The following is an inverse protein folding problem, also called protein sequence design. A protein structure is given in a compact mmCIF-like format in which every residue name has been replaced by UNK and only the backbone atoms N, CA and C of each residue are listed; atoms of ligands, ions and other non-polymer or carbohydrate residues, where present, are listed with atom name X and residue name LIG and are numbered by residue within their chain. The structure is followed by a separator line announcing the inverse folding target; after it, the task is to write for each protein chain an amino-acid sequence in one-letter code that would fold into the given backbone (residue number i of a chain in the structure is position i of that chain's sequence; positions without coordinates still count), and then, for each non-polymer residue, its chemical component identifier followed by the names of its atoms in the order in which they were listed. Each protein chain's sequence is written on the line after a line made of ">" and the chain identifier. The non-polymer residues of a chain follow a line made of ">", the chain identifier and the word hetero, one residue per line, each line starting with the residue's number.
data_IF_580676707823
#
_entry.id   IF_580676707823
#
_cell.length_a   1.000
_cell.length_b   1.000
_cell.length_c   1.000
_cell.angle_alpha   90.00
_cell.angle_beta   90.00
_cell.angle_gamma   90.00
#
_symmetry.space_group_name_H-M   'P 1'
#
loop_
_entity.id
_entity.type
_entity.pdbx_description
1 polymer ?
#
# COMPACT_ATOMS: atom_id res chain seq x y z
N UNK A 1 15.50 40.07 -8.65
CA UNK A 1 16.23 39.55 -7.07
C UNK A 1 15.47 39.73 -6.41
N UNK A 2 14.73 38.61 -5.75
CA UNK A 2 13.76 38.50 -4.82
C UNK A 2 13.41 37.24 -4.08
N UNK A 3 13.87 37.17 -2.74
CA UNK A 3 13.87 35.49 -2.48
C UNK A 3 12.82 35.31 -1.33
N UNK A 4 12.43 34.32 -1.72
CA UNK A 4 11.51 33.66 -0.46
C UNK A 4 11.81 33.39 0.49
N UNK A 5 11.37 33.48 1.93
CA UNK A 5 11.95 32.40 3.32
C UNK A 5 11.31 31.58 3.50
N UNK A 6 12.46 30.73 3.84
CA UNK A 6 11.81 29.14 4.39
C UNK A 6 10.92 29.04 5.54
N UNK A 7 9.91 28.26 5.13
CA UNK A 7 8.63 27.69 5.94
C UNK A 7 8.92 26.36 6.06
N UNK A 8 9.82 25.67 5.57
CA UNK A 8 10.25 23.70 5.79
C UNK A 8 10.45 23.59 6.92
N UNK A 9 11.48 24.62 8.00
CA UNK A 9 11.84 23.97 9.52
C UNK A 9 11.15 23.90 10.89
N UNK A 10 9.62 24.29 10.33
CA UNK A 10 8.96 24.11 11.46
C UNK A 10 8.26 22.84 11.72
N UNK A 11 7.73 22.11 11.05
CA UNK A 11 7.00 20.87 11.31
C UNK A 11 7.94 19.73 11.94
N UNK A 12 9.02 19.60 11.62
CA UNK A 12 9.90 18.70 12.43
C UNK A 12 9.89 18.89 13.47
N UNK A 13 9.71 19.91 14.56
CA UNK A 13 9.76 20.61 15.88
C UNK A 13 9.22 20.14 16.50
N UNK A 14 7.45 20.29 15.42
CA UNK A 14 6.20 19.58 16.15
C UNK A 14 6.23 18.06 16.78
N UNK A 15 6.37 17.82 15.56
CA UNK A 15 6.30 16.46 15.32
C UNK A 15 7.13 15.54 16.65
N UNK A 16 8.42 16.07 16.47
CA UNK A 16 8.90 15.48 17.84
C UNK A 16 8.40 16.01 19.10
N UNK A 17 7.91 16.70 18.95
CA UNK A 17 7.50 17.12 20.58
C UNK A 17 5.95 16.27 21.08
N UNK A 18 5.00 15.89 19.73
CA UNK A 18 3.95 15.11 20.30
C UNK A 18 4.80 13.74 20.55
N UNK A 19 5.65 13.18 19.86
CA UNK A 19 5.95 11.20 19.71
C UNK A 19 6.70 11.83 21.44
N UNK A 20 7.62 12.36 21.67
CA UNK A 20 8.09 12.73 23.07
C UNK A 20 6.77 12.80 24.09
N UNK A 21 5.65 13.52 23.77
CA UNK A 21 4.32 13.99 24.96
C UNK A 21 4.15 12.29 24.88
N UNK A 22 4.02 11.36 24.21
CA UNK A 22 3.39 10.13 23.91
C UNK A 22 3.38 9.12 24.62
N UNK A 23 5.13 9.04 24.66
CA UNK A 23 5.60 8.17 25.01
C UNK A 23 5.54 8.32 26.59
N UNK A 24 5.44 9.57 26.64
CA UNK A 24 6.10 10.06 28.52
C UNK A 24 4.21 9.59 28.78
N UNK A 25 3.55 9.89 28.34
CA UNK A 25 1.98 9.74 28.90
C UNK A 25 1.76 7.81 28.90
N UNK A 26 2.47 6.80 27.93
CA UNK A 26 2.79 5.46 28.17
C UNK A 26 3.56 5.12 29.34
N UNK A 27 4.66 5.81 29.39
CA UNK A 27 5.47 5.15 30.54
C UNK A 27 4.69 5.78 31.43
N UNK A 28 4.02 6.90 31.73
CA UNK A 28 3.30 6.65 33.95
C UNK A 28 2.06 6.11 33.43
N UNK A 29 1.74 5.30 32.38
CA UNK A 29 0.32 4.28 32.55
C UNK A 29 0.60 2.62 33.37
N UNK A 30 2.20 2.74 33.32
CA UNK A 30 2.73 1.08 33.56
C UNK A 30 3.79 1.00 34.70
N UNK A 31 3.39 2.39 35.46
CA UNK A 31 4.07 2.63 36.66
C UNK A 31 2.71 2.11 38.22
N UNK A 32 1.73 1.23 37.98
CA UNK A 32 0.76 0.57 39.44
C UNK A 32 1.23 -0.80 39.72
N UNK A 33 2.50 -0.63 40.58
CA UNK A 33 3.06 -1.00 41.34
C UNK A 33 2.05 -1.47 42.82
N UNK A 34 1.23 -2.56 42.11
CA UNK A 34 -0.12 -2.86 43.58
C UNK A 34 0.28 -3.29 44.01
N UNK A 35 0.46 -3.57 45.43
CA UNK A 35 0.86 -4.06 46.19
C UNK A 35 -0.74 -5.13 46.99
N UNK A 36 -0.25 -6.14 46.43
CA UNK A 36 -1.24 -7.51 47.11
C UNK A 36 -1.21 -7.66 48.28
N UNK A 37 -2.72 -8.06 48.64
CA UNK A 37 -2.85 -8.52 50.18
C UNK A 37 -3.16 -9.96 50.57
N UNK A 38 -2.66 -10.65 51.22
CA UNK A 38 -3.09 -11.77 51.52
C UNK A 38 -3.87 -11.86 53.06
N UNK A 39 -4.85 -12.52 53.48
CA UNK A 39 -5.91 -12.87 54.44
C UNK A 39 -5.95 -13.84 54.96
N UNK A 40 -5.19 -14.03 55.91
CA UNK A 40 -5.42 -15.50 56.27
C UNK A 40 -6.36 -15.75 57.01
N UNK A 41 -6.37 -17.53 57.13
CA UNK A 41 -7.47 -17.56 57.98
C UNK A 41 -7.13 -17.51 59.57
N UNK A 42 -6.66 -17.16 59.89
CA UNK A 42 -5.95 -16.83 61.29
C UNK A 42 -6.84 -14.71 61.52
N UNK A 43 -6.94 -14.58 60.50
CA UNK A 43 -7.56 -13.11 60.42
C UNK A 43 -6.43 -12.45 60.21
N UNK A 44 -5.35 -12.47 60.17
CA UNK A 44 -3.99 -11.36 59.63
C UNK A 44 -3.84 -11.45 58.36
N UNK A 45 -3.75 -10.23 58.28
CA UNK A 45 -3.69 -9.47 56.72
C UNK A 45 -2.45 -8.96 56.45
N UNK A 46 -1.63 -9.22 55.88
CA UNK A 46 0.15 -9.51 54.82
C UNK A 46 -0.34 -8.68 53.66
N UNK A 47 0.74 -7.61 54.03
CA UNK A 47 0.42 -6.96 52.44
C UNK A 47 1.90 -7.03 51.86
N UNK A 48 2.26 -7.11 50.69
CA UNK A 48 3.53 -7.56 49.96
C UNK A 48 3.15 -7.77 48.24
N UNK A 49 3.88 -8.15 47.61
CA UNK A 49 4.34 -8.99 46.09
C UNK A 49 4.24 -10.64 46.15
N UNK A 50 3.46 -11.44 45.20
CA UNK A 50 3.83 -12.59 45.48
C UNK A 50 4.81 -12.66 44.40
N UNK A 51 6.04 -13.61 44.74
CA UNK A 51 7.32 -13.71 43.97
C UNK A 51 7.15 -14.95 43.08
N UNK A 52 6.30 -16.03 43.61
CA UNK A 52 6.29 -17.48 43.24
C UNK A 52 4.97 -18.01 43.65
N UNK A 53 4.28 -19.26 43.31
CA UNK A 53 3.01 -19.93 43.65
C UNK A 53 3.55 -21.36 42.78
N UNK A 54 3.66 -22.33 43.95
CA UNK A 54 3.62 -24.16 43.46
C UNK A 54 1.81 -23.97 43.81
N UNK A 55 1.67 -25.78 43.73
CA UNK A 55 0.77 -26.08 43.77
C UNK A 55 0.12 -26.26 45.23
N UNK A 56 0.82 -26.00 46.58
CA UNK A 56 0.35 -26.18 48.00
C UNK A 56 1.43 -25.09 48.45
N UNK A 57 1.79 -23.91 48.11
CA UNK A 57 2.63 -23.03 48.83
C UNK A 57 2.63 -21.34 48.15
N UNK A 58 2.30 -20.37 48.67
CA UNK A 58 3.31 -19.10 47.99
C UNK A 58 3.84 -18.15 48.61
N UNK A 59 4.68 -17.48 47.81
CA UNK A 59 6.13 -16.64 48.40
C UNK A 59 5.68 -15.67 48.02
N UNK A 60 5.70 -15.05 49.28
CA UNK A 60 5.32 -13.51 49.13
C UNK A 60 6.62 -12.83 50.03
N UNK A 61 6.97 -11.63 48.70
CA UNK A 61 7.67 -10.62 49.61
C UNK A 61 7.56 -9.43 50.21
N UNK A 62 7.84 -9.34 51.72
CA UNK A 62 7.19 -8.36 52.26
C UNK A 62 7.60 -6.81 51.90
N UNK A 63 7.13 -6.04 52.63
CA UNK A 63 7.78 -3.97 52.20
C UNK A 63 8.76 -3.91 52.62
N UNK A 64 9.69 -4.65 54.03
CA UNK A 64 10.97 -4.85 54.39
C UNK A 64 12.12 -5.62 53.54
N UNK A 65 11.25 -6.02 52.64
CA UNK A 65 12.40 -6.93 51.11
C UNK A 65 12.03 -8.18 51.95
N UNK A 66 11.97 -8.70 52.87
CA UNK A 66 12.39 -10.18 53.28
C UNK A 66 10.60 -11.19 52.45
N UNK A 67 11.49 -12.09 52.02
CA UNK A 67 10.76 -13.29 51.73
C UNK A 67 10.18 -14.37 52.41
N UNK A 68 8.80 -14.34 52.51
CA UNK A 68 8.11 -15.30 53.21
C UNK A 68 7.34 -16.37 52.62
N UNK A 69 7.54 -17.46 52.70
CA UNK A 69 5.98 -18.77 52.18
C UNK A 69 5.04 -19.10 53.05
N UNK A 70 4.22 -18.76 52.62
CA UNK A 70 2.82 -19.26 52.80
C UNK A 70 1.94 -20.63 52.43
N UNK A 71 1.78 -21.57 53.10
CA UNK A 71 0.76 -22.72 52.67
C UNK A 71 -0.16 -21.82 52.48
N UNK A 72 -1.47 -22.84 51.31
CA UNK A 72 -2.54 -22.07 50.35
C UNK A 72 -3.74 -22.35 51.79
N UNK A 73 -3.38 -23.59 52.03
CA UNK A 73 -3.88 -24.02 53.36
C UNK A 73 -4.57 -22.81 54.77
N UNK A 74 -3.34 -22.00 54.55
CA UNK A 74 -3.39 -21.19 55.82
C UNK A 74 -4.15 -19.94 55.38
N UNK A 75 -4.05 -19.92 53.87
CA UNK A 75 -4.73 -18.89 53.37
C UNK A 75 -6.00 -18.71 53.08
N UNK A 76 -7.26 -17.83 53.32
CA UNK A 76 -8.32 -17.39 53.19
C UNK A 76 -8.80 -16.65 51.74
N UNK A 77 -7.62 -15.79 51.57
CA UNK A 77 -8.26 -14.73 50.21
C UNK A 77 -7.10 -14.07 49.94
N UNK A 78 -6.88 -14.18 48.93
CA UNK A 78 -5.69 -13.21 47.95
C UNK A 78 -6.69 -12.24 47.61
N UNK A 79 -6.01 -10.70 47.69
CA UNK A 79 -6.59 -9.77 47.65
C UNK A 79 -5.74 -8.52 46.36
N UNK A 80 -5.83 -8.46 45.11
CA UNK A 80 -4.93 -7.91 44.24
C UNK A 80 -5.27 -6.45 44.40
N UNK A 81 -6.06 -6.18 45.50
CA UNK A 81 -6.52 -4.29 45.73
C UNK A 81 -6.69 -4.55 47.47
N UNK A 82 -6.44 -3.32 47.93
CA UNK A 82 -6.59 -2.97 49.16
C UNK A 82 -8.02 -3.44 49.60
N UNK A 83 -8.08 -4.12 50.41
CA UNK A 83 -9.56 -4.45 51.13
C UNK A 83 -9.78 -3.22 52.56
N UNK A 84 -10.68 -2.62 52.32
CA UNK A 84 -11.45 -1.42 53.32
C UNK A 84 -12.00 -2.68 54.43
N UNK A 85 -11.71 -2.03 55.71
CA UNK A 85 -12.51 -2.45 57.35
C UNK A 85 -13.87 -2.33 56.89
N UNK A 86 -15.04 -3.29 57.74
CA UNK A 86 -16.15 -3.17 58.16
C UNK A 86 -16.28 -3.55 60.10
N UNK A 87 -16.44 -2.70 60.43
CA UNK A 87 -17.06 -3.50 62.27
C UNK A 87 -18.59 -3.66 62.11
N UNK A 88 -18.60 -4.46 63.02
CA UNK A 88 -19.63 -5.68 63.00
C UNK A 88 -21.05 -5.25 63.31
N UNK A 89 -22.17 -6.26 63.31
CA UNK A 89 -23.43 -6.08 62.96
C UNK A 89 -24.70 -5.91 64.48
N UNK A 90 -25.17 -4.94 64.11
CA UNK A 90 -26.95 -4.64 64.76
C UNK A 90 -27.55 -4.75 63.78
N UNK A 91 -28.99 -4.64 63.17
CA UNK A 91 -30.01 -4.69 62.70
C UNK A 91 -29.87 -5.01 61.24
N UNK A 92 -30.35 -6.73 61.12
CA UNK A 92 -29.90 -7.67 59.87
C UNK A 92 -31.20 -7.85 59.11
N UNK A 93 -32.08 -6.94 59.71
CA UNK A 93 -34.09 -7.21 58.64
C UNK A 93 -34.04 -5.95 58.05
N UNK A 94 -33.90 -4.95 57.99
CA UNK A 94 -33.57 -3.69 57.41
C UNK A 94 -32.63 -3.19 56.21
N UNK A 95 -31.76 -4.09 56.07
CA UNK A 95 -30.49 -3.32 55.19
C UNK A 95 -30.30 -4.42 53.93
N UNK A 96 -30.67 -5.51 54.12
CA UNK A 96 -30.96 -6.67 53.16
C UNK A 96 -31.92 -5.93 51.89
N UNK A 97 -33.20 -5.61 52.38
CA UNK A 97 -34.41 -5.36 51.66
C UNK A 97 -33.52 -3.55 50.62
N UNK A 98 -32.79 -3.01 51.50
CA UNK A 98 -32.22 -2.36 50.59
C UNK A 98 -30.88 -2.37 49.81
N UNK A 99 -30.29 -3.17 50.52
CA UNK A 99 -29.05 -3.70 49.22
C UNK A 99 -29.67 -4.40 48.00
N UNK A 100 -30.30 -5.06 48.32
CA UNK A 100 -31.34 -5.77 47.60
C UNK A 100 -32.08 -4.68 46.23
N UNK A 101 -32.99 -4.21 47.20
CA UNK A 101 -33.43 -2.46 46.47
C UNK A 101 -32.21 -1.66 45.61
N UNK A 102 -30.92 -1.40 46.44
CA UNK A 102 -29.71 -0.60 45.47
C UNK A 102 -28.84 -1.50 43.89
N UNK A 103 -29.09 -3.10 44.38
CA UNK A 103 -28.42 -4.01 43.42
C UNK A 103 -29.70 -3.65 42.20
N UNK A 104 -30.59 -4.04 42.77
CA UNK A 104 -31.97 -4.21 41.46
C UNK A 104 -32.21 -2.42 40.70
N UNK A 105 -32.42 -1.55 41.44
CA UNK A 105 -31.82 -0.28 40.68
C UNK A 105 -31.20 -0.24 40.05
N UNK A 106 -29.60 -0.42 40.74
CA UNK A 106 -28.23 -0.37 39.84
C UNK A 106 -28.07 -1.60 38.43
N UNK A 107 -28.98 -2.51 37.97
CA UNK A 107 -28.85 -3.35 37.66
C UNK A 107 -30.38 -3.25 36.26
N UNK A 108 -31.40 -2.26 37.26
CA UNK A 108 -32.14 -1.72 36.09
C UNK A 108 -31.81 0.00 35.73
N UNK A 109 -30.79 0.73 36.35
CA UNK A 109 -30.07 1.24 35.83
C UNK A 109 -29.00 1.43 34.75
N UNK A 110 -28.34 0.18 35.40
CA UNK A 110 -27.59 -0.17 33.91
C UNK A 110 -28.27 -0.85 32.49
N UNK A 111 -29.33 -1.46 32.67
CA UNK A 111 -30.37 -2.18 31.95
C UNK A 111 -30.93 -0.65 30.91
N UNK A 112 -31.42 0.51 31.69
CA UNK A 112 -31.69 1.47 30.78
C UNK A 112 -30.69 2.47 30.41
N UNK A 113 -29.18 2.61 30.99
CA UNK A 113 -29.02 3.05 30.18
C UNK A 113 -28.18 2.08 28.99
N UNK A 114 -27.71 0.72 28.92
CA UNK A 114 -27.33 -0.17 27.87
C UNK A 114 -28.77 0.07 26.77
N UNK A 115 -30.06 0.45 27.08
CA UNK A 115 -31.34 0.34 26.43
C UNK A 115 -31.42 1.49 25.71
N UNK A 116 -30.93 3.32 26.23
CA UNK A 116 -30.68 4.18 25.90
C UNK A 116 -29.92 3.93 24.88
N UNK A 117 -27.99 3.42 25.32
CA UNK A 117 -27.08 3.34 24.31
C UNK A 117 -27.49 2.43 23.02
N UNK A 118 -28.17 1.28 23.26
CA UNK A 118 -28.91 0.88 22.10
C UNK A 118 -29.70 1.57 21.39
N UNK A 119 -30.53 2.47 22.23
CA UNK A 119 -31.84 3.25 20.78
C UNK A 119 -30.70 4.31 20.32
N UNK A 120 -29.78 5.24 20.98
CA UNK A 120 -28.96 5.81 20.40
C UNK A 120 -28.32 5.42 19.34
N UNK A 121 -27.83 4.19 19.20
CA UNK A 121 -26.95 4.00 18.84
C UNK A 121 -28.06 3.19 17.35
N UNK A 122 -29.21 3.27 17.46
CA UNK A 122 -30.24 2.58 16.30
C UNK A 122 -30.54 3.71 15.65
N UNK A 123 -30.99 5.08 16.18
CA UNK A 123 -31.16 6.33 15.63
C UNK A 123 -29.61 6.68 14.83
N UNK A 124 -28.42 6.39 15.29
CA UNK A 124 -27.43 7.20 14.51
C UNK A 124 -27.40 6.46 13.34
N UNK A 125 -27.38 5.09 13.43
CA UNK A 125 -27.28 4.10 12.39
C UNK A 125 -28.57 4.52 11.27
N UNK A 126 -29.69 4.91 11.33
CA UNK A 126 -30.61 5.03 10.51
C UNK A 126 -29.96 6.80 10.45
N UNK A 127 -29.79 7.79 10.79
CA UNK A 127 -29.15 9.01 10.51
C UNK A 127 -28.24 8.96 9.85
N UNK A 128 -27.04 8.01 10.20
CA UNK A 128 -26.62 7.65 9.09
C UNK A 128 -26.61 7.25 7.57
N UNK A 129 -28.02 7.26 7.15
CA UNK A 129 -28.48 7.05 6.03
C UNK A 129 -27.32 6.02 4.91
N UNK A 130 -26.81 4.58 5.92
CA UNK A 130 -26.28 3.55 4.94
C UNK A 130 -27.25 3.06 4.01
N UNK A 131 -28.07 3.50 3.25
CA UNK A 131 -28.60 2.28 1.84
C UNK A 131 -28.56 3.15 0.88
N UNK A 132 -27.01 3.14 -0.14
CA UNK A 132 -27.44 4.07 -1.15
C UNK A 132 -26.25 3.12 -2.23
N UNK A 133 -26.67 3.65 -3.19
CA UNK A 133 -25.62 2.93 -4.49
C UNK A 133 -25.23 4.54 -4.76
N UNK A 134 -23.95 4.90 -5.15
CA UNK A 134 -23.11 5.62 -5.73
C UNK A 134 -22.56 5.87 -7.18
N UNK A 135 -22.80 6.74 -8.10
CA UNK A 135 -22.43 5.99 -9.47
C UNK A 135 -21.31 7.02 -9.37
N UNK A 136 -20.25 7.33 -9.91
CA UNK A 136 -19.08 8.11 -10.38
C UNK A 136 -18.45 7.82 -11.60
N UNK A 137 -18.12 9.44 -11.94
CA UNK A 137 -17.36 9.21 -12.99
C UNK A 137 -16.89 9.96 -13.11
N UNK A 138 -15.28 10.32 -13.08
CA UNK A 138 -14.03 11.13 -13.53
C UNK A 138 -13.34 11.06 -14.30
N UNK A 139 -12.51 12.23 -14.92
CA UNK A 139 -11.76 12.60 -15.98
C UNK A 139 -10.66 13.45 -15.34
N UNK A 140 -9.78 12.98 -16.11
CA UNK A 140 -8.14 14.22 -15.49
C UNK A 140 -6.97 13.61 -15.85
N UNK A 141 -5.85 14.29 -15.34
CA UNK A 141 -4.95 14.28 -15.84
C UNK A 141 -3.89 13.87 -14.12
N UNK A 142 -2.50 13.22 -14.99
CA UNK A 142 -1.48 12.44 -13.86
C UNK A 142 -0.26 12.31 -14.37
N UNK A 143 0.50 11.76 -13.87
CA UNK A 143 1.57 11.12 -14.09
C UNK A 143 1.63 9.56 -13.76
N UNK A 144 2.57 8.48 -15.08
CA UNK A 144 2.78 7.37 -14.83
C UNK A 144 4.01 6.99 -14.73
N UNK A 145 4.79 5.90 -14.00
CA UNK A 145 5.85 5.02 -14.23
C UNK A 145 5.37 3.87 -14.40
N UNK A 146 6.04 3.02 -15.36
CA UNK A 146 5.94 2.02 -15.78
C UNK A 146 7.29 1.00 -15.15
N UNK A 147 7.53 0.00 -14.45
CA UNK A 147 8.58 -0.70 -14.03
C UNK A 147 9.85 -0.96 -14.87
N UNK A 148 9.29 -1.18 -16.53
CA UNK A 148 10.05 -1.89 -17.20
C UNK A 148 11.00 -1.32 -17.63
N UNK A 149 10.99 0.26 -18.34
CA UNK A 149 11.94 0.90 -18.61
C UNK A 149 13.27 0.75 -17.89
N UNK A 150 13.34 1.27 -16.77
CA UNK A 150 14.62 1.20 -15.65
C UNK A 150 15.41 -0.38 -15.69
N UNK A 151 14.38 -1.15 -15.64
CA UNK A 151 14.54 -2.53 -15.34
C UNK A 151 15.58 -2.69 -16.55
N UNK A 152 15.02 -2.46 -18.02
CA UNK A 152 15.18 -3.15 -19.44
C UNK A 152 16.88 -2.35 -19.68
N UNK A 153 16.57 -1.00 -19.42
CA UNK A 153 18.21 0.07 -19.76
C UNK A 153 19.02 -0.86 -19.04
N UNK A 154 18.62 -1.64 -17.34
CA UNK A 154 19.80 -1.93 -17.00
C UNK A 154 20.31 -3.48 -17.19
N UNK A 155 19.22 -4.29 -18.09
CA UNK A 155 19.84 -5.71 -18.73
C UNK A 155 20.37 -5.32 -19.70
N UNK A 156 20.55 -3.96 -20.46
CA UNK A 156 21.03 -3.51 -21.65
C UNK A 156 22.19 -2.94 -21.37
N UNK A 157 22.48 -2.50 -20.35
CA UNK A 157 24.17 -1.88 -20.02
C UNK A 157 25.08 -3.40 -19.59
N UNK A 158 24.38 -4.16 -18.86
CA UNK A 158 25.18 -5.89 -18.20
C UNK A 158 25.57 -6.10 -19.74
N UNK A 159 24.53 -6.04 -20.75
CA UNK A 159 24.33 -7.02 -22.38
C UNK A 159 26.02 -5.90 -22.31
N UNK A 160 26.02 -4.72 -22.61
CA UNK A 160 27.01 -4.07 -23.56
C UNK A 160 28.20 -4.41 -22.85
N UNK A 161 28.29 -4.41 -21.58
CA UNK A 161 29.25 -4.52 -20.57
C UNK A 161 30.06 -5.67 -20.54
N UNK A 162 29.17 -7.06 -20.42
CA UNK A 162 29.77 -8.46 -20.67
C UNK A 162 29.66 -8.86 -22.15
N UNK A 163 29.04 -8.57 -23.02
CA UNK A 163 29.10 -9.59 -24.47
C UNK A 163 29.46 -8.76 -25.75
N UNK A 164 29.83 -9.05 -26.70
CA UNK A 164 30.98 -8.41 -27.67
C UNK A 164 29.93 -7.90 -28.63
N UNK A 165 28.59 -8.37 -28.41
CA UNK A 165 27.46 -7.82 -28.99
C UNK A 165 26.30 -6.85 -29.40
N UNK A 166 26.76 -6.66 -27.37
CA UNK A 166 25.55 -6.19 -26.68
C UNK A 166 25.35 -4.28 -27.21
N UNK A 167 23.68 -4.20 -26.25
CA UNK A 167 23.29 -3.06 -27.10
C UNK A 167 23.02 -2.24 -25.78
N UNK A 168 23.16 -0.91 -25.37
CA UNK A 168 22.43 -0.25 -24.73
C UNK A 168 22.36 1.19 -24.56
N UNK A 169 20.62 1.83 -23.95
CA UNK A 169 20.46 2.78 -24.00
C UNK A 169 20.06 3.90 -23.08
N UNK A 170 20.58 4.81 -23.91
CA UNK A 170 20.08 6.83 -22.81
C UNK A 170 19.02 6.99 -23.48
N UNK A 171 17.54 7.34 -22.96
CA UNK A 171 16.75 7.81 -23.19
C UNK A 171 16.22 8.57 -22.39
N UNK A 172 16.23 10.20 -23.16
CA UNK A 172 16.19 11.29 -22.90
C UNK A 172 14.75 12.04 -22.00
N UNK A 173 13.84 11.28 -22.21
CA UNK A 173 12.47 11.35 -21.60
C UNK A 173 12.25 11.20 -20.44
N UNK A 174 11.78 11.60 -19.60
CA UNK A 174 11.78 11.11 -18.25
C UNK A 174 11.28 9.80 -17.87
N UNK A 175 11.35 9.14 -16.86
CA UNK A 175 10.88 7.96 -16.55
C UNK A 175 9.54 8.18 -16.05
N UNK A 176 9.12 9.16 -15.53
CA UNK A 176 7.64 9.88 -15.14
C UNK A 176 6.83 10.78 -16.26
N UNK A 177 5.79 9.98 -16.82
CA UNK A 177 5.31 10.52 -17.95
C UNK A 177 3.67 10.99 -17.54
N UNK A 178 3.82 11.95 -18.14
CA UNK A 178 2.09 12.62 -17.75
C UNK A 178 1.10 11.41 -18.51
N UNK A 179 -0.22 11.61 -18.06
CA UNK A 179 -1.21 10.76 -18.53
C UNK A 179 -2.45 11.47 -18.23
N UNK A 180 -3.34 11.22 -19.50
CA UNK A 180 -4.47 11.59 -19.44
C UNK A 180 -5.38 10.17 -18.80
N UNK A 181 -6.68 10.35 -18.06
CA UNK A 181 -6.92 9.33 -17.36
C UNK A 181 -8.57 9.47 -16.73
N UNK A 182 -9.34 8.52 -16.97
CA UNK A 182 -10.63 8.57 -15.93
C UNK A 182 -10.68 7.25 -15.50
N UNK A 183 -11.68 7.40 -14.44
CA UNK A 183 -12.15 6.56 -13.19
C UNK A 183 -13.79 6.49 -13.31
N UNK A 184 -14.39 5.29 -13.51
CA UNK A 184 -15.56 4.97 -12.69
C UNK A 184 -15.48 4.52 -11.96
N UNK A 185 -16.56 4.65 -10.50
CA UNK A 185 -16.94 4.09 -9.21
C UNK A 185 -18.33 3.94 -9.33
N UNK A 186 -18.28 2.34 -8.81
CA UNK A 186 -19.70 2.18 -8.03
C UNK A 186 -19.75 1.89 -7.11
N UNK A 187 -20.56 2.13 -5.85
CA UNK A 187 -20.28 2.40 -4.64
C UNK A 187 -21.56 1.74 -4.12
N UNK A 188 -21.79 0.61 -3.31
CA UNK A 188 -23.24 0.26 -2.58
C UNK A 188 -22.69 0.49 -1.09
N UNK A 189 -23.46 1.22 -0.41
CA UNK A 189 -23.47 1.07 1.33
C UNK A 189 -24.38 0.66 1.78
N UNK A 190 -24.67 -0.48 2.60
CA UNK A 190 -25.81 -1.13 3.37
C UNK A 190 -25.09 -1.36 4.62
N UNK A 191 -25.87 -0.27 5.66
CA UNK A 191 -25.78 -0.33 7.05
C UNK A 191 -24.03 -0.45 7.43
N UNK A 192 -23.30 -1.29 8.20
CA UNK A 192 -22.19 -1.15 7.88
C UNK A 192 -21.23 -1.66 6.97
N UNK A 193 -22.03 -1.83 6.05
CA UNK A 193 -20.86 -2.68 5.01
C UNK A 193 -21.03 -1.50 3.62
N UNK A 194 -19.65 -1.75 3.31
CA UNK A 194 -19.41 -1.34 1.77
C UNK A 194 -19.23 -2.01 0.90
N UNK A 195 -19.50 -2.00 -0.36
CA UNK A 195 -19.24 -2.37 -1.51
C UNK A 195 -18.57 -1.57 -2.22
N UNK A 196 -17.37 -1.73 -3.35
CA UNK A 196 -16.87 -0.70 -4.34
C UNK A 196 -16.13 -1.15 -5.46
N UNK A 197 -16.55 -1.21 -6.75
CA UNK A 197 -16.07 -1.72 -7.66
C UNK A 197 -15.47 -0.36 -8.55
N UNK A 198 -14.21 -0.40 -8.84
CA UNK A 198 -13.87 1.10 -9.29
C UNK A 198 -12.91 0.42 -10.31
N UNK A 199 -12.76 1.17 -11.39
CA UNK A 199 -12.32 1.18 -12.84
C UNK A 199 -11.43 2.37 -13.03
N UNK A 200 -10.25 2.25 -13.29
CA UNK A 200 -9.54 3.55 -13.41
C UNK A 200 -8.20 3.50 -14.86
N UNK A 201 -8.42 4.14 -16.16
CA UNK A 201 -7.75 3.98 -17.21
C UNK A 201 -6.62 5.49 -16.97
N UNK A 202 -5.10 5.41 -17.66
CA UNK A 202 -4.54 6.50 -17.65
C UNK A 202 -4.01 6.05 -18.85
N UNK A 203 -4.20 6.87 -20.12
CA UNK A 203 -3.42 7.28 -21.59
C UNK A 203 -2.25 8.09 -21.66
N UNK A 204 -1.05 8.15 -22.23
CA UNK A 204 -0.40 8.95 -23.02
C UNK A 204 0.10 8.10 -24.13
N UNK A 205 0.61 9.64 -25.68
CA UNK A 205 1.46 9.26 -26.42
C UNK A 205 2.96 9.99 -25.74
N UNK A 206 3.47 9.56 -26.37
CA UNK A 206 4.93 10.52 -26.32
C UNK A 206 6.40 9.75 -26.88
N UNK A 207 7.18 11.04 -27.51
CA UNK A 207 8.01 10.91 -28.52
C UNK A 207 9.06 9.55 -27.57
N UNK A 208 9.90 8.52 -27.92
CA UNK A 208 11.08 8.54 -27.54
C UNK A 208 12.12 8.82 -28.59
N UNK A 209 13.03 9.69 -27.77
CA UNK A 209 14.62 10.14 -27.99
C UNK A 209 15.51 9.76 -27.29
N UNK A 210 16.93 9.89 -27.71
CA UNK A 210 17.68 9.01 -27.13
C UNK A 210 19.03 8.69 -27.83
N UNK A 211 20.16 8.18 -27.07
CA UNK A 211 21.28 7.67 -27.64
C UNK A 211 21.40 6.40 -27.57
N UNK A 212 21.93 5.41 -28.36
CA UNK A 212 21.88 3.91 -28.37
C UNK A 212 23.31 3.41 -28.36
N UNK A 213 24.33 2.98 -27.85
CA UNK A 213 25.51 2.47 -27.73
C UNK A 213 25.37 0.90 -28.58
N UNK A 214 25.94 0.67 -29.93
CA UNK A 214 25.95 -0.70 -29.76
C UNK A 214 27.07 -1.36 -29.93
N UNK A 215 27.59 -2.77 -29.62
CA UNK A 215 28.98 -3.29 -29.53
C UNK A 215 28.74 -3.77 -30.86
N UNK A 216 29.66 -4.28 -31.83
CA UNK A 216 29.47 -5.15 -32.55
C UNK A 216 30.94 -6.17 -32.49
N UNK A 217 30.80 -7.37 -32.46
CA UNK A 217 32.11 -8.62 -32.40
C UNK A 217 32.54 -8.56 -33.65
N UNK A 218 34.09 -8.73 -33.01
CA UNK A 218 34.81 -9.20 -34.42
C UNK A 218 35.49 -10.44 -34.35
N UNK A 219 35.34 -11.41 -35.19
CA UNK A 219 35.88 -13.05 -34.87
C UNK A 219 37.32 -12.29 -34.98
N UNK A 220 37.68 -12.55 -33.82
CA UNK A 220 39.34 -12.21 -33.43
C UNK A 220 39.57 -11.18 -32.56
N UNK A 221 40.44 -11.61 -31.22
CA UNK A 221 40.62 -11.41 -29.92
C UNK A 221 41.36 -9.34 -30.36
N UNK A 222 40.91 -8.75 -30.78
CA UNK A 222 40.71 -7.43 -30.95
C UNK A 222 39.47 -6.86 -29.92
N UNK A 223 39.48 -5.63 -29.52
CA UNK A 223 38.25 -4.72 -28.63
C UNK A 223 37.21 -4.60 -29.87
N UNK A 224 36.24 -4.90 -29.47
CA UNK A 224 35.50 -5.12 -30.50
C UNK A 224 34.52 -3.98 -30.93
N UNK A 225 34.06 -3.08 -32.19
CA UNK A 225 33.84 -1.81 -32.40
C UNK A 225 32.70 -1.37 -32.05
N UNK A 226 32.26 -0.23 -31.87
CA UNK A 226 31.14 0.87 -30.99
C UNK A 226 30.96 1.47 -32.08
N UNK A 227 29.17 1.72 -32.35
CA UNK A 227 28.69 2.98 -32.57
C UNK A 227 27.83 3.32 -31.66
N UNK A 228 27.43 4.72 -31.76
CA UNK A 228 26.61 5.32 -31.19
C UNK A 228 25.62 6.13 -31.95
N UNK A 229 23.99 5.12 -31.86
CA UNK A 229 23.08 5.74 -32.87
C UNK A 229 22.35 7.10 -31.78
N UNK A 230 21.78 7.73 -32.66
CA UNK A 230 20.92 8.35 -32.49
C UNK A 230 19.22 7.92 -32.05
N UNK A 231 18.88 8.39 -31.04
CA UNK A 231 17.18 7.16 -31.18
C UNK A 231 15.69 8.17 -31.49
N UNK A 232 15.29 7.81 -32.31
CA UNK A 232 13.89 8.99 -32.83
C UNK A 232 12.47 7.74 -32.44
N UNK A 233 11.57 8.48 -32.34
CA UNK A 233 10.58 7.54 -32.47
C UNK A 233 9.03 8.22 -31.23
N UNK A 234 8.23 7.32 -31.34
CA UNK A 234 6.73 7.64 -30.73
C UNK A 234 6.53 6.35 -29.61
N UNK A 235 6.11 6.79 -29.07
CA UNK A 235 5.61 5.46 -27.88
C UNK A 235 3.61 6.01 -27.35
N UNK A 236 2.94 4.60 -27.42
CA UNK A 236 1.45 4.76 -26.84
C UNK A 236 1.75 4.18 -25.26
N UNK A 237 1.82 4.58 -24.11
CA UNK A 237 1.53 3.54 -22.65
C UNK A 237 -0.05 3.90 -21.97
N UNK A 238 -0.77 2.79 -22.16
CA UNK A 238 -1.98 2.42 -20.98
C UNK A 238 -1.50 1.89 -20.33
N UNK A 239 -2.31 2.47 -19.10
CA UNK A 239 -2.41 1.74 -17.47
C UNK A 239 -4.24 2.08 -17.30
N UNK A 240 -4.40 0.12 -16.61
CA UNK A 240 -5.71 0.07 -16.36
C UNK A 240 -5.55 -0.60 -15.35
N UNK A 241 -6.69 0.06 -14.55
CA UNK A 241 -6.62 -1.13 -12.83
C UNK A 241 -8.17 -0.95 -12.73
N UNK A 242 -8.83 -2.24 -11.89
CA UNK A 242 -10.00 -2.24 -11.53
C UNK A 242 -9.88 -3.03 -10.08
N UNK A 243 -10.32 -2.15 -9.36
CA UNK A 243 -10.43 -2.88 -8.27
C UNK A 243 -11.88 -3.21 -7.48
N UNK A 244 -12.00 -4.52 -6.84
CA UNK A 244 -13.12 -4.66 -6.01
C UNK A 244 -12.89 -4.64 -4.93
N UNK A 245 -13.94 -4.22 -3.61
CA UNK A 245 -13.52 -4.12 -2.44
C UNK A 245 -14.74 -3.99 -1.31
N UNK A 246 -14.39 -4.41 0.00
CA UNK A 246 -15.45 -4.50 0.94
C UNK A 246 -14.83 -3.76 2.33
N UNK A 247 -16.06 -2.96 2.23
CA UNK A 247 -15.66 -2.49 3.90
C UNK A 247 -16.41 -2.34 4.67
N UNK A 248 -15.46 -2.58 6.13
CA UNK A 248 -16.73 -3.17 7.26
C UNK A 248 -16.89 -1.22 7.92
N UNK A 249 -17.49 -0.65 8.74
CA UNK A 249 -17.56 0.59 9.64
C UNK A 249 -18.20 -0.18 10.99
N UNK A 250 -17.38 -0.34 11.74
CA UNK A 250 -17.87 -0.64 13.02
C UNK A 250 -18.84 0.08 13.90
N UNK A 251 -17.96 1.33 14.06
CA UNK A 251 -19.04 2.12 14.44
C UNK A 251 -19.53 3.49 13.48
N UNK A 252 -20.79 3.27 12.75
CA UNK A 252 -21.19 4.34 11.80
C UNK A 252 -22.03 5.45 12.75
N UNK A 253 -21.27 6.96 11.87
CA UNK A 253 -21.42 8.08 12.51
C UNK A 253 -21.75 8.97 11.40
N UNK A 254 -23.29 9.91 11.55
CA UNK A 254 -23.66 10.11 10.38
C UNK A 254 -22.30 11.80 10.02
N UNK A 255 -21.39 12.24 10.82
CA UNK A 255 -20.04 13.13 10.63
C UNK A 255 -19.12 12.55 10.36
N UNK A 256 -18.83 11.42 10.42
CA UNK A 256 -17.00 10.74 10.61
C UNK A 256 -17.33 9.50 10.71
N UNK A 257 -17.32 8.44 9.13
CA UNK A 257 -17.53 6.72 9.34
C UNK A 257 -15.85 6.87 8.97
N UNK A 258 -15.31 5.78 9.85
CA UNK A 258 -14.29 5.14 9.73
C UNK A 258 -14.80 3.42 9.00
N UNK A 259 -13.55 3.66 8.01
CA UNK A 259 -13.66 1.73 7.66
C UNK A 259 -12.93 0.71 7.30
N UNK A 260 -12.65 -0.08 7.88
CA UNK A 260 -11.27 -1.35 7.27
C UNK A 260 -12.18 -1.76 5.81
N UNK A 261 -11.26 -1.66 5.24
CA UNK A 261 -10.94 -2.22 3.84
C UNK A 261 -10.39 -2.96 3.33
N UNK A 262 -10.76 -4.36 2.65
CA UNK A 262 -10.09 -5.50 1.90
C UNK A 262 -11.02 -5.50 0.51
N UNK A 263 -9.69 -5.87 -0.53
CA UNK A 263 -10.33 -6.12 -1.45
C UNK A 263 -9.25 -6.50 -2.60
N UNK A 264 -10.02 -6.79 -3.68
CA UNK A 264 -8.72 -7.57 -4.94
C UNK A 264 -8.65 -6.25 -5.91
N UNK A 265 -7.30 -6.72 -6.52
CA UNK A 265 -6.69 -5.74 -7.44
C UNK A 265 -6.45 -6.13 -8.48
N UNK A 266 -6.61 -5.82 -9.99
CA UNK A 266 -5.84 -6.25 -11.06
C UNK A 266 -5.40 -4.96 -11.95
N UNK A 267 -4.44 -5.23 -12.30
CA UNK A 267 -3.55 -3.77 -13.16
C UNK A 267 -3.33 -4.39 -14.26
N UNK A 268 -3.38 -3.39 -15.53
CA UNK A 268 -2.45 -3.94 -17.10
C UNK A 268 -2.09 -3.12 -17.33
N UNK A 269 -0.48 -2.89 -17.85
CA UNK A 269 0.20 -1.93 -18.26
C UNK A 269 0.77 -2.18 -19.57
N UNK A 270 0.37 -1.66 -20.81
CA UNK A 270 1.01 -2.04 -22.16
C UNK A 270 1.47 -0.24 -22.28
N UNK A 271 3.21 -0.41 -23.07
CA UNK A 271 3.17 0.22 -23.58
C UNK A 271 4.33 -0.13 -24.97
N UNK A 272 3.57 0.45 -25.92
CA UNK A 272 4.21 -0.12 -27.31
C UNK A 272 5.35 0.81 -27.74
N UNK A 273 5.58 0.47 -28.63
CA UNK A 273 6.94 1.86 -29.38
C UNK A 273 7.62 1.43 -30.31
N UNK A 274 7.48 2.64 -31.48
CA UNK A 274 8.46 1.96 -32.61
C UNK A 274 9.51 3.58 -32.44
N UNK A 275 10.95 2.68 -33.00
CA UNK A 275 11.77 3.53 -32.47
C UNK A 275 12.62 3.26 -33.64
N UNK A 276 13.45 4.16 -34.19
CA UNK A 276 14.58 4.09 -35.39
C UNK A 276 15.91 4.33 -34.86
N UNK A 277 16.82 3.78 -34.57
CA UNK A 277 18.09 3.96 -34.51
C UNK A 277 19.11 4.40 -35.62
N UNK A 278 19.75 5.59 -35.71
CA UNK A 278 20.48 5.90 -37.01
C UNK A 278 21.92 6.48 -36.57
N UNK A 279 22.82 6.02 -37.24
CA UNK A 279 24.63 6.64 -37.03
C UNK A 279 25.12 5.75 -37.88
N UNK A 280 26.00 7.12 -38.13
CA UNK A 280 27.09 6.76 -39.06
C UNK A 280 27.62 4.92 -39.16
N UNK A 281 28.29 4.96 -40.01
CA UNK A 281 28.86 3.32 -40.75
C UNK A 281 30.35 3.38 -40.06
N UNK A 282 30.40 2.23 -39.31
CA UNK A 282 31.55 1.40 -38.35
C UNK A 282 32.79 1.65 -39.12
N UNK A 283 34.07 2.10 -38.86
CA UNK A 283 34.82 2.32 -39.52
C UNK A 283 35.29 0.86 -40.36
N UNK A 284 34.67 -0.32 -39.73
CA UNK A 284 34.85 -1.80 -40.31
C UNK A 284 33.88 -1.66 -41.71
N UNK A 285 32.84 -0.83 -41.91
CA UNK A 285 31.90 -0.22 -42.41
C UNK A 285 30.72 -1.06 -42.20
N UNK A 286 30.21 -1.23 -41.25
CA UNK A 286 29.46 -1.78 -40.65
C UNK A 286 27.90 -0.79 -40.47
N UNK A 287 26.50 -0.88 -41.06
CA UNK A 287 25.46 0.17 -40.72
C UNK A 287 24.88 -0.30 -39.39
N UNK A 288 24.67 0.38 -38.62
CA UNK A 288 24.47 0.31 -37.71
C UNK A 288 22.59 0.56 -37.40
N UNK A 289 21.98 0.76 -38.76
CA UNK A 289 20.84 1.49 -38.71
C UNK A 289 19.96 0.41 -38.72
N UNK A 290 18.60 0.78 -37.57
CA UNK A 290 17.54 -0.48 -37.69
C UNK A 290 16.57 0.57 -37.19
N UNK A 291 15.28 -0.46 -37.43
CA UNK A 291 13.97 0.29 -36.81
C UNK A 291 13.44 -0.98 -35.88
N UNK A 292 12.66 -0.64 -34.77
CA UNK A 292 12.38 -1.35 -33.91
C UNK A 292 11.21 -1.15 -33.01
N UNK A 293 10.54 -2.57 -33.41
CA UNK A 293 8.77 -2.25 -32.60
C UNK A 293 9.17 -2.83 -31.11
N UNK A 294 8.46 -2.31 -30.01
CA UNK A 294 9.00 -2.94 -28.70
C UNK A 294 7.79 -2.85 -28.05
N UNK A 295 7.47 -3.82 -27.50
CA UNK A 295 6.24 -3.97 -26.61
C UNK A 295 6.54 -4.27 -25.53
N UNK A 296 5.83 -3.56 -24.24
CA UNK A 296 5.94 -4.10 -22.86
C UNK A 296 4.56 -4.23 -22.12
N UNK A 297 4.56 -5.11 -21.63
CA UNK A 297 3.41 -5.61 -20.87
C UNK A 297 3.61 -5.86 -19.81
N UNK A 298 2.72 -5.53 -18.46
CA UNK A 298 2.38 -6.51 -16.72
C UNK A 298 1.15 -6.75 -16.22
N UNK A 299 1.25 -7.40 -15.71
CA UNK A 299 -0.42 -7.73 -15.34
C UNK A 299 -0.11 -7.95 -13.96
N UNK A 300 -0.68 -6.91 -13.21
CA UNK A 300 -0.43 -7.03 -12.02
C UNK A 300 -1.56 -8.30 -11.40
N UNK A 301 -2.50 -8.64 -10.15
CA UNK A 301 -2.80 -9.08 -9.39
C UNK A 301 -3.02 -9.53 -8.22
N UNK A 302 -3.78 -8.85 -6.93
CA UNK A 302 -3.33 -9.78 -5.78
C UNK A 302 -4.59 -8.90 -4.75
N UNK A 303 -4.30 -8.54 -3.55
CA UNK A 303 -5.41 -7.75 -2.75
C UNK A 303 -4.51 -6.82 -1.93
N UNK A 304 -5.41 -6.15 -1.54
CA UNK A 304 -5.62 -4.72 -0.81
C UNK A 304 -5.93 -4.48 0.57
N UNK A 305 -5.28 -4.43 1.30
CA UNK A 305 -6.07 -4.09 2.95
C UNK A 305 -5.78 -2.86 3.40
N UNK A 306 -6.78 -1.85 3.85
CA UNK A 306 -6.10 -0.70 4.87
C UNK A 306 -7.24 -0.20 5.24
N UNK A 307 -7.36 1.35 5.61
CA UNK A 307 -8.52 2.32 5.96
C UNK A 307 -9.01 3.00 5.30
N UNK A 308 -10.52 3.14 5.37
CA UNK A 308 -11.27 4.39 5.02
C UNK A 308 -11.98 5.17 5.82
N UNK A 309 -11.74 6.35 5.43
CA UNK A 309 -12.99 7.23 5.87
C UNK A 309 -13.92 8.53 5.02
N UNK A 310 -14.77 8.99 5.73
CA UNK A 310 -15.93 9.66 5.22
C UNK A 310 -16.14 10.41 6.16
N UNK A 311 -15.99 11.91 5.74
CA UNK A 311 -15.96 12.95 6.39
C UNK A 311 -17.22 13.90 6.07
N UNK A 312 -18.24 14.12 6.38
CA UNK A 312 -19.61 14.81 6.12
C UNK A 312 -19.47 16.28 7.08
N UNK A 313 -19.38 17.05 6.33
CA UNK A 313 -19.55 18.92 7.26
C UNK A 313 -20.02 19.88 6.28
N UNK A 314 -20.77 20.82 7.25
CA UNK A 314 -21.29 22.08 6.43
C UNK A 314 -22.74 21.59 5.67
N UNK A 315 -22.96 20.40 5.66
CA UNK A 315 -24.49 19.59 5.36
C UNK A 315 -24.22 19.59 3.30
N UNK A 316 -23.02 19.77 2.94
CA UNK A 316 -22.72 20.21 1.60
C UNK A 316 -21.93 19.37 1.14
N UNK A 317 -20.32 19.32 1.90
CA UNK A 317 -19.19 18.83 1.39
C UNK A 317 -18.61 16.93 2.21
N UNK A 318 -18.52 16.39 1.26
CA UNK A 318 -18.36 15.39 1.53
C UNK A 318 -16.75 15.11 1.46
N UNK A 319 -15.99 14.55 2.06
CA UNK A 319 -14.71 14.54 2.41
C UNK A 319 -14.23 12.63 2.40
N UNK A 320 -13.86 11.84 1.61
CA UNK A 320 -13.37 10.59 1.07
C UNK A 320 -11.73 10.26 1.23
N UNK A 321 -11.40 9.56 2.00
CA UNK A 321 -10.13 9.19 1.69
C UNK A 321 -10.10 7.62 2.13
N UNK A 322 -8.57 7.00 1.48
CA UNK A 322 -8.20 5.78 1.78
C UNK A 322 -6.98 5.60 1.42
N UNK A 323 -6.32 4.90 2.61
CA UNK A 323 -4.89 4.21 2.42
C UNK A 323 -4.74 2.45 2.42
N UNK A 324 -4.95 2.50 1.52
CA UNK A 324 -4.59 1.12 1.40
C UNK A 324 -2.95 0.51 0.97
N UNK A 325 -2.64 -0.69 1.86
CA UNK A 325 -1.51 -1.64 1.17
C UNK A 325 -1.86 -2.44 0.27
N UNK A 326 -1.03 -2.74 -0.71
CA UNK A 326 -0.94 -3.40 -1.86
C UNK A 326 -0.29 -4.55 -2.06
N UNK A 327 -0.50 -5.54 -2.04
CA UNK A 327 0.32 -6.70 -2.15
C UNK A 327 0.07 -7.70 -3.41
N UNK A 328 0.74 -7.41 -4.52
CA UNK A 328 0.67 -8.27 -6.33
C UNK A 328 1.65 -9.21 -5.95
N UNK A 329 0.94 -9.92 -7.60
CA UNK A 329 2.19 -10.61 -8.68
C UNK A 329 1.89 -10.70 -9.91
N UNK A 330 3.14 -9.77 -10.48
CA UNK A 330 3.17 -9.65 -12.00
C UNK A 330 3.77 -10.11 -12.86
N UNK A 331 3.39 -11.42 -13.78
CA UNK A 331 3.96 -11.61 -14.73
C UNK A 331 4.00 -10.35 -15.82
N UNK A 332 5.27 -10.32 -16.14
CA UNK A 332 6.12 -9.52 -17.12
C UNK A 332 6.46 -9.59 -18.85
N UNK A 333 6.17 -9.22 -19.41
CA UNK A 333 6.49 -9.35 -20.96
C UNK A 333 7.20 -8.17 -21.63
N UNK A 334 8.39 -8.70 -22.13
CA UNK A 334 8.98 -7.51 -23.04
C UNK A 334 9.27 -7.75 -24.07
N UNK A 335 8.89 -7.77 -25.34
CA UNK A 335 9.34 -8.05 -26.88
C UNK A 335 9.88 -6.83 -27.53
N UNK A 336 10.70 -7.34 -28.37
CA UNK A 336 11.35 -6.60 -29.10
C UNK A 336 11.78 -7.21 -30.84
N UNK A 337 10.93 -6.40 -31.61
CA UNK A 337 11.33 -6.66 -32.88
C UNK A 337 11.69 -6.13 -33.89
N UNK A 338 13.00 -6.40 -33.78
CA UNK A 338 14.60 -5.63 -34.67
C UNK A 338 14.69 -6.06 -36.30
N UNK A 339 14.17 -5.00 -36.94
CA UNK A 339 14.91 -4.63 -38.57
C UNK A 339 16.00 -4.07 -39.04
N UNK A 340 17.22 -4.44 -39.52
CA UNK A 340 18.02 -4.19 -39.64
C UNK A 340 18.64 -4.36 -41.48
N UNK A 341 19.09 -3.70 -41.95
CA UNK A 341 20.14 -3.57 -43.02
C UNK A 341 21.61 -4.06 -43.48
N UNK A 342 21.58 -5.03 -43.71
CA UNK A 342 23.20 -5.85 -43.42
C UNK A 342 24.05 -5.19 -45.00
N UNK A 343 25.45 -4.42 -44.49
CA UNK A 343 25.55 -4.00 -45.97
C UNK A 343 26.36 -4.99 -47.11
N UNK A 344 26.61 -6.38 -46.48
CA UNK A 344 26.69 -7.18 -47.34
C UNK A 344 25.89 -8.16 -48.24
N UNK A 345 24.93 -8.33 -47.73
CA UNK A 345 23.65 -8.57 -48.54
C UNK A 345 22.50 -7.53 -48.57
N UNK A 346 21.63 -6.87 -49.39
CA UNK A 346 20.57 -6.14 -48.92
C UNK A 346 19.56 -6.89 -48.69
N UNK A 347 19.29 -8.20 -47.73
CA UNK A 347 18.37 -9.00 -47.15
C UNK A 347 18.16 -8.10 -46.36
N UNK A 348 17.08 -8.04 -45.28
CA UNK A 348 16.38 -7.00 -44.31
C UNK A 348 16.48 -8.48 -43.51
N UNK A 349 17.22 -8.76 -42.57
CA UNK A 349 16.98 -9.37 -41.03
C UNK A 349 16.13 -8.58 -40.43
N UNK A 350 15.58 -9.79 -39.28
CA UNK A 350 14.69 -9.68 -38.43
C UNK A 350 15.46 -10.15 -37.37
N UNK A 351 15.61 -9.85 -36.03
CA UNK A 351 16.43 -10.10 -35.03
C UNK A 351 14.68 -10.41 -33.90
N UNK A 352 14.41 -11.05 -33.37
CA UNK A 352 13.58 -10.81 -32.08
C UNK A 352 14.07 -11.57 -30.76
N UNK A 353 13.96 -10.41 -29.82
CA UNK A 353 14.06 -10.72 -28.78
C UNK A 353 12.97 -10.85 -27.14
N UNK A 354 12.81 -11.29 -26.19
CA UNK A 354 11.63 -11.85 -25.94
C UNK A 354 12.41 -11.86 -24.22
N UNK A 355 11.60 -11.18 -23.19
CA UNK A 355 12.32 -11.65 -21.59
C UNK A 355 10.73 -11.66 -21.31
N UNK A 356 10.95 -12.69 -20.89
CA UNK A 356 9.11 -13.02 -19.80
C UNK A 356 9.90 -12.61 -18.06
N UNK A 357 9.07 -12.34 -17.39
CA UNK A 357 9.41 -12.51 -16.06
C UNK A 357 8.02 -12.29 -14.49
N UNK A 358 8.28 -12.39 -13.59
CA UNK A 358 7.67 -12.15 -12.50
C UNK A 358 8.31 -11.57 -11.36
N UNK A 359 7.20 -10.56 -11.22
CA UNK A 359 7.69 -9.87 -10.02
C UNK A 359 6.60 -9.81 -8.74
N UNK A 360 7.12 -9.70 -7.66
CA UNK A 360 6.67 -9.71 -6.07
C UNK A 360 6.38 -8.16 -6.63
N UNK A 361 5.05 -7.52 -6.47
CA UNK A 361 4.95 -6.24 -6.07
C UNK A 361 4.47 -5.74 -4.64
N UNK A 362 4.55 -4.41 -4.21
CA UNK A 362 4.18 -4.09 -2.78
C UNK A 362 4.34 -2.73 -2.52
N UNK A 363 3.53 -1.86 -1.98
CA UNK A 363 3.12 -0.90 -2.51
C UNK A 363 1.84 -0.34 -1.34
N UNK A 364 1.50 0.92 -1.65
CA UNK A 364 0.08 1.53 -0.97
C UNK A 364 -0.02 2.71 -2.05
N UNK A 365 -1.55 2.77 -1.70
CA UNK A 365 -2.07 3.20 -2.72
C UNK A 365 -3.43 4.68 -1.25
N UNK A 366 -2.91 6.04 -2.05
CA UNK A 366 -4.05 6.64 -1.33
C UNK A 366 -4.89 7.52 -2.30
N UNK A 367 -6.42 7.84 -2.10
CA UNK A 367 -7.11 8.14 -2.64
C UNK A 367 -7.54 9.46 -1.53
N UNK A 368 -7.62 10.51 -2.42
CA UNK A 368 -8.92 11.18 -1.26
C UNK A 368 -9.64 11.86 -2.55
N UNK A 369 -10.96 12.15 -2.04
CA UNK A 369 -12.32 12.58 -2.79
C UNK A 369 -12.49 13.52 -1.96
N UNK A 370 -12.73 15.49 -2.36
CA UNK A 370 -13.80 15.78 -2.02
C UNK A 370 -14.76 16.02 -3.13
N UNK A 371 -15.74 16.11 -2.43
CA UNK A 371 -17.43 16.26 -2.97
C UNK A 371 -18.21 17.27 -2.38
N UNK A 372 -18.90 17.91 -3.38
CA UNK A 372 -19.49 18.67 -3.05
C UNK A 372 -21.03 18.62 -3.78
N UNK A 373 -22.23 18.04 -3.02
CA UNK A 373 -23.65 18.47 -3.37
C UNK A 373 -23.72 19.36 -4.11
N UNK A 374 -24.76 19.32 -5.49
CA UNK A 374 -25.39 20.51 -6.11
C UNK A 374 -26.55 20.82 -6.37
N UNK A 375 -27.51 19.73 -6.24
CA UNK A 375 -28.87 19.76 -6.49
C UNK A 375 -29.43 18.03 -6.33
N UNK A 376 -30.21 18.33 -5.46
CA UNK A 376 -30.92 16.50 -4.98
C UNK A 376 -29.98 16.00 -4.96
N UNK A 377 -29.60 14.20 -5.59
CA UNK A 377 -28.71 13.77 -5.48
C UNK A 377 -27.47 13.53 -6.44
N UNK A 378 -27.21 14.76 -7.12
CA UNK A 378 -26.10 14.95 -7.23
C UNK A 378 -25.35 16.00 -7.42
N UNK A 379 -23.74 15.34 -7.07
CA UNK A 379 -22.53 16.03 -6.67
C UNK A 379 -21.80 16.35 -7.66
N UNK A 380 -20.58 17.18 -7.67
CA UNK A 380 -19.47 17.21 -8.08
C UNK A 380 -18.29 16.79 -7.44
N UNK A 381 -17.01 16.33 -7.68
CA UNK A 381 -16.10 15.81 -6.97
C UNK A 381 -14.80 16.19 -7.66
N UNK A 382 -13.18 16.44 -7.23
CA UNK A 382 -12.28 16.47 -7.39
C UNK A 382 -11.41 15.48 -6.03
N UNK A 383 -10.80 14.31 -7.29
CA UNK A 383 -10.48 13.33 -6.76
C UNK A 383 -8.75 13.23 -6.69
N UNK A 384 -7.92 13.03 -6.12
CA UNK A 384 -6.58 12.88 -6.28
C UNK A 384 -6.20 11.42 -5.94
N UNK A 385 -5.53 10.56 -6.48
CA UNK A 385 -4.63 9.59 -6.08
C UNK A 385 -3.24 9.36 -6.39
N UNK A 386 -2.59 8.86 -5.56
CA UNK A 386 -1.25 8.21 -5.39
C UNK A 386 -1.13 6.91 -4.83
N UNK A 387 -0.85 6.04 -6.03
CA UNK A 387 -0.40 4.82 -6.31
C UNK A 387 1.22 4.83 -5.97
N UNK A 388 2.42 3.97 -5.19
CA UNK A 388 3.24 3.16 -5.59
C UNK A 388 3.31 2.36 -5.23
N UNK A 389 3.89 1.38 -6.58
CA UNK A 389 4.73 -0.15 -6.52
C UNK A 389 5.83 -0.21 -6.50
N UNK A 390 6.52 -1.45 -4.93
CA UNK A 390 7.80 -1.51 -5.39
C UNK A 390 7.91 -3.01 -5.67
N UNK A 391 8.33 -3.17 -7.08
CA UNK A 391 8.29 -4.36 -7.74
C UNK A 391 9.79 -5.33 -7.50
N UNK A 392 10.02 -6.12 -7.19
CA UNK A 392 11.28 -6.91 -6.72
C UNK A 392 11.18 -8.22 -7.38
N UNK A 393 12.51 -8.49 -8.77
CA UNK A 393 12.11 -9.66 -9.61
C UNK A 393 12.03 -11.17 -8.98
N UNK A 394 11.30 -11.96 -8.95
CA UNK A 394 11.51 -12.95 -8.31
C UNK A 394 12.02 -14.26 -9.66
N UNK A 395 11.73 -14.55 -11.01
CA UNK A 395 12.41 -14.68 -12.13
C UNK A 395 11.96 -14.16 -13.35
N UNK A 396 12.73 -14.98 -14.20
CA UNK A 396 12.74 -14.54 -15.41
C UNK A 396 13.59 -15.62 -16.48
N UNK A 397 13.03 -15.22 -17.85
CA UNK A 397 13.76 -16.09 -18.87
C UNK A 397 13.94 -15.26 -19.86
N UNK A 398 14.67 -15.44 -20.79
CA UNK A 398 14.91 -14.47 -22.13
C UNK A 398 14.95 -15.55 -23.15
N UNK A 399 14.14 -15.32 -24.14
CA UNK A 399 14.05 -16.09 -25.64
C UNK A 399 14.72 -15.21 -26.37
N UNK A 400 15.40 -15.68 -27.39
CA UNK A 400 16.57 -15.15 -28.73
C UNK A 400 16.00 -16.01 -29.87
N UNK A 401 15.49 -15.60 -30.50
CA UNK A 401 15.23 -16.24 -31.83
C UNK A 401 16.46 -15.90 -32.88
N UNK A 402 17.71 -16.53 -33.05
CA UNK A 402 18.51 -15.93 -34.22
C UNK A 402 18.55 -17.06 -35.37
N UNK A 403 17.53 -17.59 -35.72
CA UNK A 403 17.11 -18.63 -36.88
C UNK A 403 17.64 -19.90 -37.24
N UNK A 404 18.12 -19.72 -35.83
CA UNK A 404 18.46 -21.22 -36.14
C UNK A 404 18.62 -22.11 -34.30
N UNK A 405 17.95 -22.76 -34.03
CA UNK A 405 17.59 -23.27 -32.63
C UNK A 405 17.37 -22.27 -31.86
N UNK A 406 15.94 -22.74 -31.52
CA UNK A 406 15.13 -22.06 -29.92
C UNK A 406 16.08 -22.51 -28.73
N UNK A 407 17.11 -22.26 -28.61
CA UNK A 407 17.60 -22.30 -27.33
C UNK A 407 17.11 -21.11 -26.28
N UNK A 408 16.04 -21.80 -25.55
CA UNK A 408 15.34 -21.68 -24.80
C UNK A 408 16.91 -21.44 -23.21
N UNK A 409 17.55 -20.17 -23.04
CA UNK A 409 18.30 -20.38 -21.94
C UNK A 409 17.62 -20.10 -20.66
N UNK A 410 17.48 -21.14 -19.98
CA UNK A 410 17.28 -21.24 -18.97
C UNK A 410 17.76 -20.70 -17.62
N UNK A 411 18.33 -19.46 -17.85
CA UNK A 411 18.68 -18.33 -17.02
C UNK A 411 17.51 -18.37 -15.66
N UNK A 412 17.51 -19.49 -15.11
CA UNK A 412 17.18 -18.59 -13.63
C UNK A 412 18.59 -17.61 -13.44
N UNK A 413 17.69 -16.43 -13.36
CA UNK A 413 18.65 -15.23 -13.19
C UNK A 413 19.21 -15.34 -11.55
N UNK A 414 19.73 -16.50 -11.42
CA UNK A 414 21.12 -16.44 -10.57
C UNK A 414 22.00 -15.54 -10.72
N UNK A 415 22.45 -15.40 -12.07
CA UNK A 415 23.50 -14.66 -12.46
C UNK A 415 23.97 -13.32 -11.49
N UNK A 416 22.45 -12.16 -11.45
CA UNK A 416 22.88 -10.77 -10.59
C UNK A 416 22.13 -10.96 -8.86
N UNK A 417 22.70 -12.06 -8.48
CA UNK A 417 22.79 -11.86 -6.85
C UNK A 417 24.27 -10.78 -6.58
N UNK A 418 24.73 -10.33 -7.43
CA UNK A 418 26.24 -9.92 -7.17
C UNK A 418 26.22 -8.97 -7.97
N UNK A 419 25.36 -8.79 -9.65
CA UNK A 419 26.14 -7.82 -10.92
C UNK A 419 25.32 -6.34 -10.48
N UNK A 420 24.15 -6.38 -10.13
CA UNK A 420 23.64 -4.81 -9.98
C UNK A 420 22.24 -5.16 -9.08
N UNK A 421 22.43 -4.48 -8.01
CA UNK A 421 21.18 -4.01 -7.06
C UNK A 421 20.31 -3.36 -7.79
N UNK A 422 20.60 -2.71 -8.67
CA UNK A 422 19.57 -1.74 -9.50
C UNK A 422 18.51 -2.84 -10.19
N UNK A 423 18.72 -4.25 -10.61
CA UNK A 423 17.77 -5.20 -11.20
C UNK A 423 16.83 -5.44 -9.98
N UNK A 424 16.71 -5.39 -8.59
CA UNK A 424 16.06 -5.92 -7.81
C UNK A 424 15.18 -5.31 -7.04
N UNK A 425 15.09 -3.88 -7.30
CA UNK A 425 13.72 -2.80 -7.40
C UNK A 425 13.59 -2.09 -8.45
N UNK A 426 12.44 -2.22 -9.34
CA UNK A 426 11.67 -1.17 -10.33
C UNK A 426 10.47 -0.34 -9.52
N UNK A 427 9.90 0.43 -9.82
CA UNK A 427 8.81 1.30 -9.12
C UNK A 427 7.70 1.76 -10.37
N UNK A 428 6.24 0.89 -9.99
CA UNK A 428 4.83 1.29 -10.98
C UNK A 428 4.64 2.83 -9.97
N UNK A 429 4.22 3.45 -10.90
CA UNK A 429 3.72 4.83 -10.14
C UNK A 429 2.35 5.59 -10.88
N UNK A 430 1.48 5.58 -10.17
CA UNK A 430 0.36 6.59 -10.33
C UNK A 430 -0.25 7.24 -9.94
N UNK A 431 -0.17 8.63 -10.60
CA UNK A 431 -1.01 10.00 -9.80
C UNK A 431 -1.63 10.00 -11.06
N UNK A 432 -3.06 10.61 -10.34
CA UNK A 432 -3.86 11.92 -10.96
C UNK A 432 -4.70 12.58 -10.24
N UNK A 433 -5.09 13.49 -10.81
CA UNK A 433 -6.28 14.96 -10.41
C UNK A 433 -7.18 14.87 -11.23
N UNK A 434 -8.52 14.20 -10.76
CA UNK A 434 -9.27 14.16 -11.32
C UNK A 434 -10.43 15.28 -11.08
N UNK A 435 -11.72 15.37 -11.93
CA UNK A 435 -12.91 16.32 -11.71
C UNK A 435 -14.26 15.03 -12.18
N UNK A 436 -15.01 15.22 -11.39
CA UNK A 436 -16.29 14.47 -12.13
C UNK A 436 -17.54 14.92 -11.43
N UNK A 437 -18.57 14.03 -11.74
CA UNK A 437 -19.79 13.85 -10.96
C UNK A 437 -20.05 12.75 -10.38
N UNK A 438 -20.86 12.14 -9.31
CA UNK A 438 -21.29 11.23 -8.94
C UNK A 438 -22.90 11.39 -9.07
N UNK A 439 -23.77 10.58 -9.03
CA UNK A 439 -25.01 10.29 -8.65
C UNK A 439 -25.29 9.03 -7.77
N UNK A 440 -26.36 9.86 -6.26
CA UNK A 440 -26.40 8.91 -5.45
C UNK A 440 -27.95 8.29 -5.44
N UNK A 441 -28.57 7.20 -5.10
CA UNK A 441 -29.64 6.60 -5.17
C UNK A 441 -29.23 5.98 -3.76
N UNK A 442 -30.65 6.95 -2.72
CA UNK A 442 -30.59 6.43 -1.69
C UNK A 442 -32.26 5.55 -1.76
N UNK A 443 -32.19 4.53 -0.80
CA UNK A 443 -33.50 3.69 -0.60
C UNK A 443 -33.88 3.44 0.99
#
# INVERSE_FOLDING_TARGET
>A
MLSFPVIVFSINKLMKKIISYSILVFLLTSASLGSETLLLKSGKKVEGRIVDQDKETVTFKLADGTTKVFQKSNIRKISFSKIAENPPKKEETQKNKEIEKKKSAELALNQKSKLEKEKKRERELIDSKRHFLEVSFGIGNGTEQSELRPFFQTIQYAGLAFSSSGQAEILTNPYKTPNNGSTTRIRYAWNRFTFELRGTQAKHNFDVNGFQTLAFGTDGSGSGERAVNAIFGEASSKFQKVSSRIGFTPYPHPVLDLQILGGIERIWTKTDQEVDSLGPKTASGINPNRISFREYSSHHKGYSFGVGFEWKFLKRFTFQGQILHLNLTSPSSFKNYEYRIDSSNAALRLNQFGLDYWWKSKGTEINLKLSANVKGNWSVFVETSHMTLKNTLQSGYITEDDGGNQDQLGLKIFGPRILIPMLHESKTILTYVQFGVNHRFDF
#
